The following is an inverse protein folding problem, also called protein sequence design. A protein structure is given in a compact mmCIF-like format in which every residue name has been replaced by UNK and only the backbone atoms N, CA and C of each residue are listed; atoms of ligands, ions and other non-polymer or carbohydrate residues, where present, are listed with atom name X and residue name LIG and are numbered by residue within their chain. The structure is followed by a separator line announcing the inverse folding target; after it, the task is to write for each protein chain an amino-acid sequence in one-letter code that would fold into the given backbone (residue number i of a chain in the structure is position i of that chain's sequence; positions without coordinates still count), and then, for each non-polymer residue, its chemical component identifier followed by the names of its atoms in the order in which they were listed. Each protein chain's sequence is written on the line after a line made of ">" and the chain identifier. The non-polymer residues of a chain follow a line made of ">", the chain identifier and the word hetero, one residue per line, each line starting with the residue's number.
data_IF_220566354073
#
_entry.id   IF_220566354073
#
_cell.length_a   1.000
_cell.length_b   1.000
_cell.length_c   1.000
_cell.angle_alpha   90.00
_cell.angle_beta   90.00
_cell.angle_gamma   90.00
#
_symmetry.space_group_name_H-M   'P 1'
#
loop_
_entity.id
_entity.type
_entity.pdbx_description
1 polymer ?
#
# COMPACT_ATOMS: atom_id res chain seq x y z
N UNK A 1 -7.51 14.27 10.62
CA UNK A 1 -6.42 14.36 9.63
C UNK A 1 -5.46 13.37 10.37
N UNK A 2 -4.48 13.64 11.17
CA UNK A 2 -3.26 13.02 11.97
C UNK A 2 -3.30 11.92 12.43
N UNK A 3 -4.63 11.08 12.63
CA UNK A 3 -4.82 10.15 13.09
C UNK A 3 -5.26 9.38 11.77
N UNK A 4 -5.72 9.77 11.18
CA UNK A 4 -6.60 9.06 10.03
C UNK A 4 -5.43 8.85 9.13
N UNK A 5 -4.57 9.71 8.96
CA UNK A 5 -3.19 9.69 8.67
C UNK A 5 -2.34 8.40 9.27
N UNK A 6 -2.21 8.34 10.41
CA UNK A 6 -1.55 7.34 10.86
C UNK A 6 -1.88 6.13 10.61
N UNK A 7 -3.38 5.94 10.76
CA UNK A 7 -4.29 4.49 10.32
C UNK A 7 -3.74 4.33 9.34
N UNK A 8 -3.41 4.94 8.25
CA UNK A 8 -3.49 4.64 6.65
C UNK A 8 -2.15 4.41 6.17
N UNK A 9 -1.33 4.78 6.69
CA UNK A 9 0.58 4.51 6.67
C UNK A 9 1.22 4.11 7.85
N UNK A 10 1.38 4.80 8.58
CA UNK A 10 2.56 4.13 9.82
C UNK A 10 1.78 2.83 10.62
N UNK A 11 0.42 2.93 11.01
CA UNK A 11 0.01 1.62 11.27
C UNK A 11 -0.09 0.33 10.38
N UNK A 12 -0.10 0.54 9.21
CA UNK A 12 -0.33 -0.68 8.31
C UNK A 12 1.36 -1.05 7.96
N UNK A 13 2.30 -0.25 7.77
CA UNK A 13 3.39 -0.48 8.02
C UNK A 13 4.12 -1.10 9.04
N UNK A 14 3.63 -0.42 9.99
CA UNK A 14 4.15 -1.36 11.67
C UNK A 14 3.55 -2.35 11.80
N UNK A 15 2.00 -2.97 11.07
CA UNK A 15 1.65 -4.51 11.36
C UNK A 15 2.51 -5.32 10.30
N UNK A 16 2.57 -5.00 9.39
CA UNK A 16 3.03 -5.34 7.95
C UNK A 16 4.77 -5.89 8.34
N UNK A 17 5.35 -4.98 9.13
CA UNK A 17 6.75 -5.06 9.80
C UNK A 17 6.69 -6.41 10.79
N UNK A 18 5.79 -6.10 11.93
CA UNK A 18 6.02 -6.76 13.22
C UNK A 18 5.17 -8.15 13.03
N UNK A 19 3.77 -7.89 12.71
CA UNK A 19 3.40 -9.19 12.22
C UNK A 19 3.33 -10.30 11.35
N UNK A 20 3.27 -9.80 10.40
CA UNK A 20 3.18 -10.44 9.41
C UNK A 20 4.93 -10.77 8.63
N UNK A 21 5.70 -10.38 9.34
CA UNK A 21 7.28 -10.38 8.99
C UNK A 21 7.85 -9.67 8.00
N UNK A 22 7.46 -9.02 7.48
CA UNK A 22 8.16 -8.32 6.28
C UNK A 22 8.85 -6.64 6.50
N UNK A 23 10.29 -7.17 6.69
CA UNK A 23 11.01 -6.29 7.33
C UNK A 23 11.10 -4.69 6.31
N UNK A 24 10.64 -5.58 5.48
CA UNK A 24 10.50 -4.09 4.08
C UNK A 24 9.97 -2.90 4.47
N UNK A 25 8.97 -3.07 5.26
CA UNK A 25 7.94 -2.12 6.18
C UNK A 25 8.53 -1.65 6.94
N UNK A 26 9.79 -1.73 7.53
CA UNK A 26 10.18 -0.99 8.62
C UNK A 26 10.36 0.37 8.86
N UNK A 27 10.65 0.67 7.41
CA UNK A 27 11.68 1.87 6.58
C UNK A 27 10.09 2.56 5.96
N UNK A 28 9.15 2.56 5.80
CA UNK A 28 8.12 2.90 5.50
C UNK A 28 6.70 3.00 6.17
N UNK A 29 5.71 4.46 5.44
CA UNK A 29 5.20 4.49 6.48
C UNK A 29 5.12 5.94 7.18
N UNK A 30 6.05 6.41 6.92
CA UNK A 30 6.89 7.45 8.18
C UNK A 30 7.87 8.34 7.27
N UNK A 31 7.90 9.74 7.49
CA UNK A 31 8.72 10.43 7.41
C UNK A 31 10.05 11.01 7.89
N UNK A 32 10.87 10.17 8.11
CA UNK A 32 12.29 10.18 9.27
C UNK A 32 13.05 9.88 8.42
N UNK A 33 14.50 10.38 8.92
CA UNK A 33 15.64 9.83 8.80
C UNK A 33 16.16 8.67 8.38
N UNK A 34 16.24 8.23 7.25
CA UNK A 34 16.98 6.76 7.21
C UNK A 34 15.44 5.91 6.75
N UNK A 35 14.35 6.91 6.31
CA UNK A 35 12.92 5.98 5.83
C UNK A 35 13.34 6.06 4.60
N UNK A 36 12.42 5.15 3.88
CA UNK A 36 12.07 5.22 2.26
C UNK A 36 10.96 6.60 2.05
N UNK A 37 11.93 7.72 1.16
CA UNK A 37 10.92 8.79 0.17
C UNK A 37 9.58 8.17 -0.28
N UNK A 38 8.91 7.68 0.14
CA UNK A 38 7.15 7.56 -0.53
C UNK A 38 6.50 8.32 0.00
N UNK A 39 6.62 9.98 -0.64
CA UNK A 39 5.80 10.62 0.22
C UNK A 39 4.88 11.42 -0.89
N UNK A 40 3.51 11.70 -0.21
CA UNK A 40 2.44 12.44 -1.08
C UNK A 40 2.47 14.03 -0.24
N UNK A 41 2.43 14.70 -1.10
CA UNK A 41 1.89 16.30 -0.55
C UNK A 41 0.45 16.31 -1.48
N UNK A 42 -0.65 16.67 -0.05
CA UNK A 42 -1.63 16.96 -0.53
C UNK A 42 -2.04 18.20 -0.25
N UNK A 43 -3.16 18.93 -0.34
CA UNK A 43 -4.12 19.72 0.47
C UNK A 43 -5.31 19.43 0.84
N UNK A 44 -5.47 19.10 2.17
CA UNK A 44 -6.51 18.45 3.11
C UNK A 44 -8.29 19.10 2.31
N UNK A 45 -7.77 20.46 2.26
CA UNK A 45 -9.41 21.29 2.01
C UNK A 45 -9.69 20.92 0.43
N UNK A 46 -8.96 20.46 -0.32
CA UNK A 46 -8.72 20.29 -1.94
C UNK A 46 -8.81 18.68 -2.69
N UNK A 47 -8.18 17.78 -1.72
CA UNK A 47 -8.07 16.66 -2.02
C UNK A 47 -9.38 15.56 -2.25
N UNK A 48 -9.62 15.51 -3.97
CA UNK A 48 -11.15 14.86 -3.86
C UNK A 48 -10.35 13.71 -4.68
N UNK A 49 -11.18 11.81 -4.38
CA UNK A 49 -11.05 11.04 -5.11
C UNK A 49 -12.02 11.34 -5.83
N UNK A 50 -11.77 11.05 -7.56
CA UNK A 50 -12.95 11.66 -8.64
C UNK A 50 -13.45 10.40 -9.17
N UNK A 51 -12.97 9.04 -8.61
CA UNK A 51 -13.66 7.75 -9.47
C UNK A 51 -15.09 7.55 -8.65
N UNK A 52 -15.48 7.14 -9.50
CA UNK A 52 -17.07 6.49 -9.42
C UNK A 52 -17.20 5.09 -10.01
N UNK A 53 -18.48 4.29 -9.32
CA UNK A 53 -19.03 3.44 -9.29
C UNK A 53 -19.26 2.93 -10.65
N UNK A 54 -19.20 3.91 -12.19
CA UNK A 54 -19.67 3.57 -13.40
C UNK A 54 -18.52 3.58 -13.85
N UNK A 55 -19.02 2.26 -15.04
CA UNK A 55 -18.38 1.65 -15.88
C UNK A 55 -16.80 2.64 -16.54
N UNK A 56 -16.03 2.26 -16.54
CA UNK A 56 -14.89 3.17 -17.10
C UNK A 56 -14.25 4.50 -16.16
N UNK A 57 -15.13 4.75 -14.84
CA UNK A 57 -14.79 5.57 -14.25
C UNK A 57 -14.10 5.53 -12.89
N UNK A 58 -14.15 4.11 -12.91
CA UNK A 58 -13.13 3.71 -11.38
C UNK A 58 -11.69 4.07 -11.35
N UNK A 59 -10.84 4.48 -11.97
CA UNK A 59 -9.56 4.93 -12.19
C UNK A 59 -9.57 6.22 -12.83
N UNK A 60 -10.56 7.22 -12.10
CA UNK A 60 -10.33 8.56 -12.63
C UNK A 60 -8.95 9.12 -11.26
N UNK A 61 -8.16 9.88 -11.64
CA UNK A 61 -7.19 10.62 -11.00
C UNK A 61 -7.65 11.47 -9.74
N UNK A 62 -7.31 11.29 -8.59
CA UNK A 62 -7.34 12.37 -7.35
C UNK A 62 -6.63 13.33 -7.63
N UNK A 63 -7.60 14.37 -7.54
CA UNK A 63 -7.03 15.71 -7.18
C UNK A 63 -6.40 16.41 -6.06
N UNK A 64 -6.36 17.66 -6.13
CA UNK A 64 -5.37 17.86 -4.83
C UNK A 64 -4.23 17.76 -4.15
N UNK A 65 -3.56 16.35 -4.81
CA UNK A 65 -2.08 16.14 -4.86
C UNK A 65 -1.07 16.62 -5.85
N UNK A 66 -0.70 17.37 -5.64
CA UNK A 66 0.31 18.00 -6.57
C UNK A 66 1.86 17.49 -6.69
N UNK A 67 2.28 16.91 -5.49
CA UNK A 67 3.38 16.23 -5.63
C UNK A 67 3.36 14.51 -4.53
N UNK A 68 3.60 13.81 -5.48
CA UNK A 68 4.23 12.14 -5.41
C UNK A 68 5.51 11.70 -5.73
N UNK A 69 6.28 11.84 -4.64
CA UNK A 69 7.51 10.86 -4.36
C UNK A 69 7.48 9.46 -4.36
N UNK A 70 8.08 8.76 -5.28
CA UNK A 70 8.33 6.92 -4.78
C UNK A 70 9.96 6.47 -4.76
N UNK A 71 10.26 6.22 -3.98
CA UNK A 71 12.03 6.27 -3.45
C UNK A 71 12.53 7.48 -3.66
N UNK A 72 12.13 8.29 -3.32
CA UNK A 72 13.16 9.64 -4.05
C UNK A 72 12.59 10.35 -4.90
N UNK A 73 12.20 9.90 -6.32
CA UNK A 73 12.33 10.23 -7.10
C UNK A 73 10.47 10.74 -7.73
N UNK A 74 10.13 11.55 -7.93
CA UNK A 74 9.16 12.44 -8.35
C UNK A 74 8.44 11.63 -9.51
N UNK A 75 7.04 10.91 -9.44
CA UNK A 75 5.66 10.27 -10.06
C UNK A 75 5.27 11.22 -10.03
N UNK A 76 4.79 12.07 -9.44
CA UNK A 76 3.70 13.49 -9.74
C UNK A 76 4.31 14.80 -9.20
N UNK A 77 4.43 15.62 -10.35
CA UNK A 77 4.93 17.05 -10.28
C UNK A 77 3.46 18.14 -11.01
N UNK A 78 3.47 18.88 -9.96
CA UNK A 78 2.50 19.78 -10.49
C UNK A 78 1.07 19.18 -10.97
N UNK A 79 0.39 18.21 -10.34
CA UNK A 79 -0.25 17.32 -10.76
C UNK A 79 -0.82 16.79 -11.84
N UNK A 80 0.97 16.50 -12.49
CA UNK A 80 1.05 15.47 -13.69
C UNK A 80 1.82 14.59 -13.46
N UNK A 81 1.39 13.41 -13.69
CA UNK A 81 2.28 12.15 -13.75
C UNK A 81 3.38 12.52 -14.52
N UNK A 82 4.33 11.66 -14.36
CA UNK A 82 5.81 11.93 -14.90
C UNK A 82 5.80 10.28 -15.52
N UNK A 83 6.55 10.36 -16.56
CA UNK A 83 7.11 8.84 -17.18
C UNK A 83 8.14 8.15 -16.83
N UNK A 84 8.34 8.28 -15.22
CA UNK A 84 9.41 7.71 -14.33
C UNK A 84 8.76 6.08 -13.78
N UNK A 85 9.43 5.30 -13.39
CA UNK A 85 8.90 4.04 -12.74
C UNK A 85 9.93 3.39 -11.61
N UNK A 86 9.77 4.37 -11.01
CA UNK A 86 11.04 3.84 -9.22
C UNK A 86 10.22 3.07 -8.28
N UNK A 87 9.03 2.64 -8.85
CA UNK A 87 8.17 1.65 -7.85
C UNK A 87 9.63 0.73 -7.65
N UNK A 88 9.68 -0.15 -6.50
CA UNK A 88 10.40 -1.67 -6.27
C UNK A 88 9.35 -2.30 -5.76
N UNK A 89 8.63 -3.79 -5.94
CA UNK A 89 8.10 -4.73 -5.68
C UNK A 89 8.40 -5.10 -3.86
N UNK A 90 7.73 -5.39 -3.06
CA UNK A 90 7.87 -5.64 -1.65
C UNK A 90 7.15 -7.09 -2.16
N UNK A 91 7.73 -7.82 -1.32
CA UNK A 91 8.09 -9.27 -1.40
C UNK A 91 8.01 -9.81 0.04
N UNK A 92 7.61 -10.92 0.20
CA UNK A 92 7.92 -11.65 1.51
C UNK A 92 8.79 -12.41 1.43
N UNK A 93 9.68 -12.46 2.39
CA UNK A 93 11.21 -13.32 2.43
C UNK A 93 10.65 -14.63 2.04
N UNK A 94 12.06 -15.02 1.10
CA UNK A 94 12.22 -17.07 0.71
C UNK A 94 12.37 -16.98 1.88
N UNK A 95 11.55 -18.61 2.14
CA UNK A 95 11.67 -19.30 3.78
C UNK A 95 12.30 -20.11 2.76
N UNK A 96 13.51 -21.08 3.26
CA UNK A 96 13.86 -22.16 2.87
C UNK A 96 13.14 -23.12 3.39
N UNK A 97 12.59 -23.91 4.31
CA UNK A 97 11.20 -24.30 4.52
C UNK A 97 10.27 -23.71 5.81
N UNK A 98 9.12 -24.24 5.82
CA UNK A 98 8.67 -24.58 6.61
C UNK A 98 7.30 -23.12 6.12
N UNK A 99 7.12 -23.01 5.18
CA UNK A 99 6.04 -21.86 4.96
C UNK A 99 4.49 -21.74 4.12
N UNK A 100 4.63 -23.09 3.93
CA UNK A 100 3.78 -23.76 3.63
C UNK A 100 3.59 -25.30 4.10
N UNK A 101 3.39 -25.37 4.97
CA UNK A 101 2.63 -26.76 5.67
C UNK A 101 1.76 -27.06 5.06
N UNK A 102 1.43 -28.50 4.27
CA UNK A 102 0.74 -29.13 4.04
C UNK A 102 -0.59 -29.09 4.33
N UNK A 103 -1.59 -27.99 4.76
CA UNK A 103 -2.81 -27.77 5.57
C UNK A 103 -3.63 -29.20 5.32
N UNK A 104 -3.74 -30.33 5.60
CA UNK A 104 -4.62 -31.08 5.38
C UNK A 104 -5.86 -30.94 5.76
N UNK A 105 -6.96 -30.53 4.12
CA UNK A 105 -8.16 -30.24 4.30
C UNK A 105 -8.80 -31.80 4.50
N UNK A 106 -8.78 -32.30 5.74
CA UNK A 106 -9.91 -33.37 5.57
C UNK A 106 -11.23 -32.93 4.86
N UNK A 107 -11.48 -34.06 3.58
CA UNK A 107 -12.32 -34.07 2.50
C UNK A 107 -14.02 -33.19 3.75
N UNK A 108 -14.67 -32.20 3.68
CA UNK A 108 -16.09 -32.74 4.33
C UNK A 108 -17.08 -33.42 3.05
N UNK A 109 -17.19 -34.04 3.94
CA UNK A 109 -18.76 -34.94 3.40
C UNK A 109 -19.30 -34.03 3.40
N UNK A 110 -20.57 -33.88 2.47
CA UNK A 110 -21.62 -33.49 2.20
C UNK A 110 -22.80 -34.27 2.86
N UNK A 111 -23.40 -34.31 3.87
CA UNK A 111 -24.61 -35.16 3.90
C UNK A 111 -25.94 -34.60 3.43
N UNK A 112 -26.36 -34.95 2.59
CA UNK A 112 -27.77 -34.26 1.71
C UNK A 112 -28.78 -34.47 2.63
N UNK A 113 -28.67 -35.19 3.74
CA UNK A 113 -30.03 -35.12 4.46
C UNK A 113 -29.81 -34.55 5.98
N UNK A 114 -29.03 -33.71 6.28
CA UNK A 114 -29.04 -32.25 7.36
C UNK A 114 -29.60 -30.94 6.80
#
# INVERSE_FOLDING_TARGET
>A
LMEAISKMSYLHAKYLDELAGISQFRTKGRVQEGADADIVIFNPDTVTDNSTYEPGMGALPTTGMPYVLVNGVMVVKDSKVQKVFPGKPIRFPILASGRLDQISIEPRTFDPNQ
#
